data_IF_847383034100
#
_entry.id   IF_847383034100
#
_cell.length_a   1.000
_cell.length_b   1.000
_cell.length_c   1.000
_cell.angle_alpha   90.00
_cell.angle_beta   90.00
_cell.angle_gamma   90.00
#
_symmetry.space_group_name_H-M   'P 1'
#
loop_
_entity.id
_entity.type
_entity.pdbx_description
1 polymer ?
#
# COMPACT_ATOMS: atom_id res chain seq x y z
N UNK A 1 -1.22 10.16 33.19
CA UNK A 1 -0.99 11.53 33.11
C UNK A 1 -1.31 12.04 31.77
N UNK A 2 -0.36 11.63 30.21
CA UNK A 2 -1.08 11.89 29.20
C UNK A 2 -2.76 12.54 29.06
N UNK A 3 -3.22 11.16 29.08
CA UNK A 3 -4.36 11.02 28.46
C UNK A 3 -5.76 12.20 29.18
N UNK A 4 -5.25 12.61 30.85
CA UNK A 4 -5.72 14.10 31.53
C UNK A 4 -5.54 15.07 30.61
N UNK A 5 -4.16 15.19 30.21
CA UNK A 5 -3.70 16.24 29.44
C UNK A 5 -4.80 16.44 28.04
N UNK A 6 -4.76 15.30 27.38
CA UNK A 6 -5.39 15.18 26.01
C UNK A 6 -6.79 15.43 26.63
N UNK A 7 -7.77 14.71 27.49
CA UNK A 7 -8.86 15.45 27.61
C UNK A 7 -9.19 16.72 28.37
N UNK A 8 -8.39 17.54 29.27
CA UNK A 8 -8.23 19.15 29.13
C UNK A 8 -8.04 20.12 27.89
N UNK A 9 -7.73 19.24 26.43
CA UNK A 9 -7.50 20.03 25.29
C UNK A 9 -5.45 20.18 25.40
N UNK A 10 -5.08 20.15 25.84
CA UNK A 10 -3.52 20.39 26.63
C UNK A 10 -2.96 19.98 25.08
N UNK A 11 -2.07 20.30 24.86
CA UNK A 11 -1.12 20.21 23.63
C UNK A 11 -1.33 19.99 22.36
N UNK A 12 -0.48 20.27 21.22
CA UNK A 12 -0.59 20.38 19.77
C UNK A 12 0.22 18.92 19.53
N UNK A 13 0.54 18.04 19.99
CA UNK A 13 1.36 16.97 19.36
C UNK A 13 1.96 16.26 20.32
N UNK A 14 1.20 14.53 20.13
CA UNK A 14 1.72 13.89 21.04
C UNK A 14 3.10 13.21 20.56
N UNK A 15 3.87 12.89 21.33
CA UNK A 15 5.27 11.86 21.10
C UNK A 15 4.99 10.52 22.29
N UNK A 16 5.34 9.68 21.89
CA UNK A 16 4.67 8.47 22.53
C UNK A 16 5.47 7.13 22.38
N UNK A 17 5.93 6.02 23.44
CA UNK A 17 6.77 5.09 23.06
C UNK A 17 5.85 3.80 22.83
N UNK A 18 5.70 3.15 22.04
CA UNK A 18 4.86 2.00 22.08
C UNK A 18 4.09 1.42 23.08
N UNK A 19 5.36 0.91 23.77
CA UNK A 19 5.20 0.36 25.68
C UNK A 19 5.54 1.17 26.55
N UNK A 20 4.71 1.69 27.35
CA UNK A 20 4.79 2.07 28.46
C UNK A 20 4.60 1.43 29.48
N UNK A 21 5.24 1.92 30.75
CA UNK A 21 5.10 0.93 32.19
C UNK A 21 3.10 0.75 32.59
N UNK A 22 2.68 1.65 32.11
CA UNK A 22 1.24 1.75 32.64
C UNK A 22 0.40 0.96 31.68
N UNK A 23 0.62 1.37 30.22
CA UNK A 23 -0.11 1.37 29.06
C UNK A 23 0.68 1.22 28.15
N UNK A 24 -0.38 0.53 27.08
CA UNK A 24 0.11 0.29 25.49
C UNK A 24 -0.50 1.34 24.73
N UNK A 25 0.37 2.12 23.83
CA UNK A 25 0.29 3.40 23.39
C UNK A 25 -0.99 2.73 22.16
N UNK A 26 -0.94 1.87 21.60
CA UNK A 26 -1.73 1.05 20.83
C UNK A 26 -3.40 1.05 21.76
N UNK A 27 -3.38 0.65 22.56
CA UNK A 27 -4.58 0.72 23.16
C UNK A 27 -5.07 2.42 23.68
N UNK A 28 -4.59 3.07 23.87
CA UNK A 28 -4.55 4.44 24.15
C UNK A 28 -4.85 5.22 22.99
N UNK A 29 -4.20 5.36 22.16
CA UNK A 29 -4.01 5.89 20.44
C UNK A 29 -5.57 6.23 20.12
N UNK A 30 -6.44 4.55 20.00
CA UNK A 30 -8.00 4.96 19.29
C UNK A 30 -8.37 5.86 20.65
N UNK A 31 -8.88 5.96 21.73
CA UNK A 31 -9.69 6.79 22.65
C UNK A 31 -9.20 8.12 22.47
N UNK A 32 -7.77 8.11 22.62
CA UNK A 32 -7.38 9.93 22.03
C UNK A 32 -7.97 10.08 20.40
N UNK A 33 -7.72 9.81 19.84
CA UNK A 33 -8.07 10.18 18.76
C UNK A 33 -9.91 10.05 18.35
N UNK A 34 -10.49 9.18 19.17
CA UNK A 34 -12.33 9.79 18.82
C UNK A 34 -12.26 11.29 19.83
N UNK A 35 -11.46 11.63 20.89
CA UNK A 35 -11.78 12.95 21.50
C UNK A 35 -11.22 14.07 21.04
N UNK A 36 -10.31 13.98 20.25
CA UNK A 36 -9.03 15.07 19.29
C UNK A 36 -8.57 13.86 18.16
N UNK A 37 -9.93 13.66 17.18
CA UNK A 37 -9.18 13.45 15.69
C UNK A 37 -8.24 13.93 15.36
N UNK A 38 -8.03 15.27 15.35
CA UNK A 38 -7.01 15.92 14.28
C UNK A 38 -5.69 16.19 15.59
N UNK A 39 -5.64 15.88 16.27
CA UNK A 39 -4.52 15.81 17.17
C UNK A 39 -3.56 14.65 16.49
N UNK A 40 -2.50 15.59 15.85
CA UNK A 40 -1.26 14.69 15.77
C UNK A 40 -0.61 13.51 16.51
N UNK A 41 0.11 12.55 16.46
CA UNK A 41 0.58 11.12 17.22
C UNK A 41 2.00 10.85 16.53
N UNK A 42 2.58 10.93 17.30
CA UNK A 42 4.35 10.15 17.05
C UNK A 42 4.30 9.35 17.69
N UNK A 43 4.71 7.99 17.05
CA UNK A 43 4.61 6.98 17.66
C UNK A 43 6.37 6.57 17.64
N UNK A 44 7.04 6.09 18.92
CA UNK A 44 8.19 5.38 18.59
C UNK A 44 8.45 4.34 19.24
N UNK A 45 8.87 3.35 18.96
CA UNK A 45 9.29 1.57 19.44
C UNK A 45 10.94 1.34 19.13
N UNK A 46 10.86 0.49 19.94
CA UNK A 46 12.29 -0.57 20.19
C UNK A 46 11.94 -1.56 19.57
N UNK A 47 10.34 -2.19 19.01
CA UNK A 47 9.78 -3.41 18.38
C UNK A 47 10.02 -2.92 16.86
N UNK A 48 10.87 -2.69 16.23
CA UNK A 48 10.76 -2.58 14.84
C UNK A 48 10.84 -3.67 14.16
N UNK A 49 9.22 -4.10 14.12
CA UNK A 49 8.51 -5.21 13.21
C UNK A 49 7.56 -4.46 12.28
N UNK A 50 7.57 -5.28 11.01
CA UNK A 50 6.43 -4.84 10.30
C UNK A 50 4.60 -4.84 10.94
N UNK A 51 4.73 -5.36 11.56
CA UNK A 51 3.80 -5.32 12.35
C UNK A 51 3.27 -4.31 13.00
N UNK A 52 4.60 -3.88 14.01
CA UNK A 52 4.15 -2.89 14.57
C UNK A 52 3.89 -1.43 14.31
N UNK A 53 4.68 -1.21 12.87
CA UNK A 53 4.61 -0.35 11.61
C UNK A 53 3.15 0.07 11.07
N UNK A 54 2.64 -1.55 10.54
CA UNK A 54 1.35 -1.32 10.16
C UNK A 54 -0.01 -0.94 11.10
N UNK A 55 0.15 -1.74 12.49
CA UNK A 55 -0.88 -1.29 13.33
C UNK A 55 -0.62 0.06 13.68
N UNK A 56 0.71 0.90 13.53
CA UNK A 56 0.47 2.19 13.87
C UNK A 56 -0.03 3.04 13.19
N UNK A 57 0.05 2.65 11.94
CA UNK A 57 -0.70 3.32 10.40
C UNK A 57 -2.44 3.08 10.72
N UNK A 58 -2.51 1.70 10.85
CA UNK A 58 -4.64 1.44 11.19
C UNK A 58 -5.00 2.53 12.16
N UNK A 59 -4.40 2.29 13.42
CA UNK A 59 -4.92 3.23 14.26
C UNK A 59 -4.71 5.10 13.77
N UNK A 60 -4.33 5.18 13.25
CA UNK A 60 -4.43 6.68 12.67
C UNK A 60 -2.92 7.54 13.22
N UNK A 61 -2.07 6.62 13.65
CA UNK A 61 -0.40 7.74 14.17
C UNK A 61 -0.68 8.44 13.23
N UNK A 62 0.76 10.08 13.05
CA UNK A 62 0.64 10.22 12.46
C UNK A 62 2.22 9.88 11.46
N UNK A 63 2.89 9.58 12.40
CA UNK A 63 3.83 9.04 11.61
C UNK A 63 4.86 7.88 13.10
N UNK A 64 5.37 6.69 12.96
CA UNK A 64 6.17 5.69 13.22
C UNK A 64 7.57 5.94 13.59
N UNK A 65 8.24 6.45 14.81
CA UNK A 65 9.60 6.41 14.17
C UNK A 65 10.58 4.85 15.05
N UNK A 66 11.32 4.11 14.75
CA UNK A 66 11.77 2.96 15.15
C UNK A 66 13.10 3.75 15.82
N UNK A 67 12.95 2.77 16.75
CA UNK A 67 14.39 3.09 17.74
C UNK A 67 15.77 2.36 17.21
N UNK A 68 16.71 2.69 16.89
CA UNK A 68 17.22 3.61 17.28
C UNK A 68 17.19 5.08 16.01
N UNK A 69 16.65 6.15 16.32
CA UNK A 69 16.29 7.14 15.56
C UNK A 69 17.38 8.59 15.59
N UNK A 70 17.45 9.41 14.53
CA UNK A 70 17.99 10.96 14.76
C UNK A 70 16.98 11.41 15.28
N UNK A 71 17.93 12.33 16.47
CA UNK A 71 16.71 13.45 16.96
C UNK A 71 16.77 14.59 15.84
N UNK A 72 17.71 14.77 14.37
CA UNK A 72 16.87 15.86 13.76
C UNK A 72 15.66 15.27 12.65
N UNK A 73 15.85 14.18 12.82
CA UNK A 73 14.06 13.11 12.07
C UNK A 73 13.44 13.40 12.83
N UNK A 74 13.39 13.13 14.03
CA UNK A 74 12.44 13.41 15.12
C UNK A 74 11.77 14.97 15.32
N UNK A 75 12.80 15.77 14.89
CA UNK A 75 12.27 17.37 14.78
C UNK A 75 11.65 17.80 13.79
N UNK A 76 12.37 16.95 12.44
CA UNK A 76 11.73 17.28 11.12
C UNK A 76 10.02 16.61 10.87
N UNK A 77 9.85 15.81 11.68
CA UNK A 77 8.65 15.34 11.48
C UNK A 77 7.63 15.90 12.66
N UNK A 78 8.33 16.22 14.06
CA UNK A 78 7.41 16.98 15.09
C UNK A 78 6.89 18.12 14.38
N UNK A 79 7.94 19.04 13.22
CA UNK A 79 7.26 20.14 12.89
C UNK A 79 6.15 20.00 11.59
N UNK A 80 6.51 19.10 10.50
CA UNK A 80 5.40 18.74 9.84
C UNK A 80 4.46 17.92 10.20
N UNK A 81 4.15 17.36 11.49
CA UNK A 81 2.99 17.34 12.64
C UNK A 81 2.03 18.42 12.14
N UNK A 82 2.66 19.48 13.48
CA UNK A 82 2.28 20.62 13.85
C UNK A 82 2.20 21.29 12.49
N UNK A 83 2.20 21.25 11.60
CA UNK A 83 2.07 22.34 10.36
C UNK A 83 0.38 21.63 9.75
N UNK A 84 0.71 20.14 9.41
CA UNK A 84 -0.38 19.39 8.93
C UNK A 84 -1.92 19.52 10.06
N UNK A 85 -1.58 20.09 11.22
CA UNK A 85 -2.99 19.88 11.81
C UNK A 85 -4.22 20.92 11.26
N UNK A 86 -3.82 21.69 9.98
CA UNK A 86 -5.01 22.62 9.27
C UNK A 86 -5.94 21.55 8.20
N UNK A 87 -5.87 20.36 7.98
CA UNK A 87 -6.70 20.06 7.58
C UNK A 87 -7.00 18.21 7.80
N UNK A 88 -7.95 17.88 7.91
CA UNK A 88 -9.02 16.70 8.28
C UNK A 88 -8.76 15.71 7.58
N UNK A 89 -8.28 14.32 8.05
CA UNK A 89 -8.50 13.05 7.38
C UNK A 89 -9.20 12.20 8.25
N UNK A 90 -10.22 11.31 7.77
CA UNK A 90 -11.02 10.33 7.91
C UNK A 90 -10.67 9.42 8.23
N UNK A 91 -10.69 8.85 9.53
CA UNK A 91 -9.99 6.96 9.31
C UNK A 91 -11.36 5.99 9.85
N UNK A 92 -10.95 5.12 9.61
CA UNK A 92 -12.07 3.92 9.45
C UNK A 92 -11.15 2.64 10.36
N UNK A 93 -11.94 2.32 11.19
CA UNK A 93 -11.59 1.51 11.99
C UNK A 93 -11.40 -0.14 11.80
N UNK A 94 -10.67 -1.50 11.60
CA UNK A 94 -11.05 -2.81 12.01
C UNK A 94 -9.59 -3.56 12.64
N UNK A 95 -9.58 -4.49 13.24
CA UNK A 95 -8.73 -4.88 13.53
C UNK A 95 -7.86 -6.27 13.22
N UNK A 96 -6.87 -6.31 12.92
CA UNK A 96 -6.07 -7.12 12.31
C UNK A 96 -5.44 -8.11 13.23
N UNK A 97 -5.45 -9.80 13.33
CA UNK A 97 -5.02 -10.52 13.80
C UNK A 97 -3.42 -10.62 13.74
N UNK A 98 -2.69 -11.58 14.24
CA UNK A 98 -1.23 -12.11 14.03
C UNK A 98 -1.37 -12.87 12.93
N UNK A 99 -1.29 -12.44 11.97
CA UNK A 99 -1.12 -13.57 10.75
C UNK A 99 0.63 -13.36 10.41
N UNK A 100 0.99 -14.75 9.67
CA UNK A 100 1.84 -14.81 9.23
C UNK A 100 2.45 -13.58 8.14
N UNK A 101 3.74 -13.74 9.12
CA UNK A 101 4.23 -12.03 8.13
C UNK A 101 5.29 -12.44 6.94
N UNK A 102 4.40 -11.69 5.78
CA UNK A 102 5.48 -12.13 4.74
C UNK A 102 6.74 -11.29 4.62
N UNK A 103 6.99 -10.02 5.63
CA UNK A 103 8.07 -9.62 5.50
C UNK A 103 9.31 -9.57 6.20
N UNK A 104 10.47 -9.81 6.32
CA UNK A 104 11.09 -10.16 7.77
C UNK A 104 12.89 -9.25 8.17
N UNK A 105 13.03 -8.24 8.45
CA UNK A 105 14.03 -7.53 8.30
C UNK A 105 13.88 -6.60 9.77
N UNK A 106 15.07 -6.19 10.19
CA UNK A 106 15.77 -5.44 11.40
C UNK A 106 16.74 -4.21 10.72
N UNK A 107 16.71 -3.68 9.66
CA UNK A 107 18.04 -2.87 9.03
C UNK A 107 17.28 -1.71 8.66
N UNK A 108 18.04 -0.39 8.63
CA UNK A 108 17.78 0.61 8.52
C UNK A 108 16.43 0.59 7.10
N UNK A 109 17.32 0.16 6.26
CA UNK A 109 16.55 0.02 4.77
C UNK A 109 15.13 -0.72 5.10
N UNK A 110 14.83 -1.52 5.59
CA UNK A 110 13.69 -2.31 5.98
C UNK A 110 13.10 -1.42 6.76
N UNK A 111 13.03 -0.80 7.48
CA UNK A 111 12.12 0.02 7.90
C UNK A 111 11.78 0.88 7.41
N UNK A 112 12.58 1.60 6.60
CA UNK A 112 12.03 2.92 5.46
C UNK A 112 10.75 2.02 4.82
N UNK A 113 11.17 1.10 4.17
CA UNK A 113 10.25 -0.07 3.50
C UNK A 113 8.81 0.30 4.14
N UNK A 114 8.39 -0.75 5.65
CA UNK A 114 7.45 -0.65 6.21
C UNK A 114 6.91 0.88 6.55
N UNK A 115 7.59 1.53 7.00
CA UNK A 115 7.03 3.51 6.76
C UNK A 115 6.34 3.51 5.50
N UNK A 116 7.02 3.02 4.39
CA UNK A 116 6.78 3.36 3.20
C UNK A 116 5.18 3.08 3.05
N UNK A 117 5.33 0.95 3.19
CA UNK A 117 4.06 0.61 3.18
C UNK A 117 2.78 0.98 3.80
N UNK A 118 3.27 1.07 5.24
CA UNK A 118 2.28 1.73 5.85
C UNK A 118 1.65 3.03 5.46
N UNK A 119 2.72 3.80 4.60
CA UNK A 119 1.51 5.17 4.05
C UNK A 119 1.28 4.70 2.57
N UNK A 120 1.03 3.81 2.17
CA UNK A 120 0.57 3.50 0.87
C UNK A 120 -0.34 2.71 0.95
N UNK A 121 -0.75 1.90 2.08
CA UNK A 121 -1.62 1.01 2.04
C UNK A 121 -3.01 1.74 2.83
N UNK A 122 -3.14 2.70 3.22
CA UNK A 122 -4.08 3.90 3.70
C UNK A 122 -4.48 4.50 1.87
N UNK A 123 -3.82 4.55 1.30
CA UNK A 123 -4.56 4.77 -0.56
C UNK A 123 -4.39 3.94 -1.66
N UNK A 124 -4.88 4.52 -2.37
CA UNK A 124 -5.43 3.45 -3.83
C UNK A 124 -4.35 4.00 -5.23
N UNK A 125 -2.89 4.46 -4.38
CA UNK A 125 -2.23 4.88 -5.54
C UNK A 125 -1.45 3.82 -6.20
N UNK A 126 -1.17 3.88 -7.54
CA UNK A 126 -0.33 3.27 -8.12
C UNK A 126 1.05 3.59 -7.99
N UNK A 127 1.89 2.06 -7.31
CA UNK A 127 2.91 1.77 -6.45
C UNK A 127 3.95 1.21 -8.05
N UNK A 128 5.15 1.94 -7.75
CA UNK A 128 6.36 1.24 -8.35
C UNK A 128 7.60 1.03 -7.41
N UNK A 129 7.88 -0.42 -7.14
CA UNK A 129 8.94 -0.91 -6.69
C UNK A 129 10.16 -1.25 -7.23
N UNK A 130 11.29 -0.82 -6.99
CA UNK A 130 12.72 -0.56 -7.57
C UNK A 130 13.33 -1.85 -6.73
N UNK A 131 14.05 -2.64 -7.67
CA UNK A 131 14.91 -3.23 -6.80
C UNK A 131 15.82 -4.98 -7.34
N UNK A 132 16.95 -5.24 -7.39
CA UNK A 132 17.85 -6.65 -7.98
C UNK A 132 16.47 -7.60 -7.86
N UNK A 133 16.82 -8.78 -8.87
CA UNK A 133 16.25 -9.85 -8.86
C UNK A 133 16.78 -10.62 -7.68
N UNK A 134 15.49 -11.19 -7.13
CA UNK A 134 15.03 -12.00 -5.98
C UNK A 134 15.32 -11.01 -4.23
N UNK A 135 14.83 -9.44 -4.34
CA UNK A 135 15.05 -8.97 -3.33
C UNK A 135 13.72 -8.72 -2.64
N UNK A 136 12.40 -9.63 -2.90
CA UNK A 136 11.27 -9.79 -2.29
C UNK A 136 10.67 -8.91 -2.86
N UNK A 137 10.34 -8.31 -3.99
CA UNK A 137 9.51 -7.16 -4.69
C UNK A 137 8.13 -7.93 -4.77
N UNK A 138 7.58 -8.76 -5.05
CA UNK A 138 6.66 -9.63 -4.73
C UNK A 138 6.15 -9.79 -3.40
N UNK A 139 6.86 -10.01 -2.66
CA UNK A 139 6.05 -10.01 -1.10
C UNK A 139 5.92 -8.49 -0.38
N UNK A 140 6.40 -7.89 -1.02
CA UNK A 140 6.13 -6.39 -0.66
C UNK A 140 4.70 -5.39 -1.69
N UNK A 141 5.17 -6.33 -2.95
CA UNK A 141 3.58 -5.80 -3.50
C UNK A 141 2.46 -6.75 -2.88
N UNK A 142 2.97 -7.80 -2.40
CA UNK A 142 1.55 -8.83 -1.01
C UNK A 142 1.06 -8.01 -0.28
N UNK A 143 2.69 -7.59 0.83
CA UNK A 143 2.04 -6.71 1.93
C UNK A 143 1.13 -5.59 1.16
N UNK A 144 1.49 -4.83 0.50
CA UNK A 144 0.74 -3.78 -0.19
C UNK A 144 -0.83 -3.82 -0.38
N UNK A 145 -1.14 -5.23 -0.96
CA UNK A 145 -2.27 -5.69 -1.15
C UNK A 145 -3.51 -5.91 0.41
N UNK A 146 -2.71 -6.99 0.99
CA UNK A 146 -2.89 -7.68 2.16
C UNK A 146 -3.31 -6.86 3.61
N UNK A 147 -2.88 -4.93 3.63
CA UNK A 147 -2.88 -4.82 4.00
C UNK A 147 -4.19 -3.04 3.85
N UNK A 148 -4.17 -3.50 2.64
CA UNK A 148 -4.96 -2.31 1.77
C UNK A 148 -6.56 -2.61 1.99
N UNK A 149 -6.95 -1.37 1.69
CA UNK A 149 -8.90 -1.44 2.25
C UNK A 149 -9.27 -2.73 0.78
N UNK A 150 -8.50 -3.15 -0.12
CA UNK A 150 -8.77 -4.32 -0.65
C UNK A 150 -8.32 -5.89 -0.73
N UNK A 151 -7.91 -5.51 0.44
CA UNK A 151 -7.53 -7.33 1.33
C UNK A 151 -8.22 -8.49 0.98
N UNK A 152 -9.42 -8.28 0.78
CA UNK A 152 -10.99 -9.06 0.50
C UNK A 152 -11.17 -9.59 -1.09
N UNK A 153 -10.20 -8.99 -1.51
CA UNK A 153 -10.41 -8.46 -3.37
C UNK A 153 -9.05 -9.91 -4.24
N UNK A 154 -9.21 -10.22 -4.98
CA UNK A 154 -8.10 -10.97 -5.86
C UNK A 154 -7.00 -10.19 -5.59
N UNK A 155 -5.60 -10.34 -5.63
CA UNK A 155 -4.61 -10.12 -5.51
C UNK A 155 -4.04 -10.98 -6.93
N UNK A 156 -4.08 -10.44 -7.91
CA UNK A 156 -3.08 -10.65 -9.40
C UNK A 156 -1.69 -10.90 -9.64
N UNK A 157 -1.14 -11.77 -9.21
CA UNK A 157 0.37 -11.56 -9.90
C UNK A 157 0.41 -11.80 -11.52
N UNK A 158 1.13 -11.01 -12.47
CA UNK A 158 1.77 -11.65 -13.48
C UNK A 158 3.29 -10.70 -13.91
N UNK A 159 4.03 -11.85 -14.20
CA UNK A 159 5.97 -11.74 -14.77
C UNK A 159 5.85 -11.52 -15.90
N UNK A 160 6.20 -10.62 -16.88
CA UNK A 160 6.03 -10.57 -18.28
C UNK A 160 7.31 -10.95 -18.74
N UNK A 161 8.38 -11.20 -18.18
CA UNK A 161 9.57 -12.31 -18.40
C UNK A 161 9.08 -13.24 -18.91
N UNK A 162 7.96 -14.05 -18.14
CA UNK A 162 7.59 -15.42 -18.11
C UNK A 162 6.54 -15.47 -19.19
N UNK A 163 6.43 -14.56 -20.24
CA UNK A 163 4.84 -14.00 -21.12
C UNK A 163 6.16 -14.12 -22.98
N UNK A 164 5.96 -15.03 -23.13
CA UNK A 164 6.12 -14.55 -24.98
C UNK A 164 5.65 -12.81 -25.38
N UNK A 165 6.01 -12.12 -25.23
CA UNK A 165 5.83 -11.08 -25.64
C UNK A 165 4.79 -10.46 -26.86
N UNK A 166 4.47 -11.38 -27.87
CA UNK A 166 3.34 -11.43 -28.35
C UNK A 166 1.90 -11.60 -27.64
N UNK A 167 2.39 -12.57 -26.72
CA UNK A 167 0.93 -13.23 -26.27
C UNK A 167 0.51 -11.68 -24.99
N UNK A 168 1.66 -10.88 -24.35
CA UNK A 168 1.37 -10.01 -23.09
C UNK A 168 -0.20 -9.20 -23.12
N UNK A 169 -0.13 -8.76 -24.38
CA UNK A 169 -1.42 -7.68 -24.47
C UNK A 169 -2.46 -8.86 -24.00
N UNK A 170 -2.66 -9.92 -25.02
CA UNK A 170 -3.55 -10.66 -25.11
C UNK A 170 -4.08 -10.99 -23.24
N UNK A 171 -2.70 -11.83 -22.48
CA UNK A 171 -2.79 -11.93 -21.14
C UNK A 171 -3.41 -10.91 -20.31
N UNK A 172 -3.32 -9.84 -20.30
CA UNK A 172 -3.62 -8.52 -19.64
C UNK A 172 -4.96 -8.18 -19.78
N UNK A 173 -5.51 -7.75 -21.41
CA UNK A 173 -6.33 -7.15 -21.70
C UNK A 173 -7.35 -8.10 -21.66
N UNK A 174 -6.99 -9.37 -22.17
CA UNK A 174 -7.99 -10.31 -22.69
C UNK A 174 -8.02 -10.49 -24.29
N UNK A 175 -9.10 -11.29 -24.71
CA UNK A 175 -9.21 -11.40 -26.70
C UNK A 175 -10.45 -11.75 -26.70
N UNK A 176 -10.81 -11.04 -27.90
CA UNK A 176 -12.00 -11.86 -28.54
C UNK A 176 -11.60 -12.87 -29.56
N UNK A 177 -12.85 -13.96 -29.80
CA UNK A 177 -12.74 -15.48 -30.79
C UNK A 177 -12.12 -14.43 -32.03
N UNK A 178 -10.84 -15.20 -32.59
CA UNK A 178 -10.34 -14.90 -33.97
C UNK A 178 -9.93 -13.43 -33.75
N UNK A 179 -9.41 -13.10 -32.79
CA UNK A 179 -8.45 -11.53 -32.81
C UNK A 179 -7.34 -12.12 -33.42
N UNK A 180 -6.59 -13.03 -33.56
CA UNK A 180 -5.27 -13.87 -34.07
C UNK A 180 -5.76 -15.56 -34.24
N UNK A 181 -4.39 -15.69 -34.92
CA UNK A 181 -4.39 -17.09 -35.01
C UNK A 181 -4.17 -17.79 -33.57
N UNK A 182 -5.18 -18.52 -33.52
CA UNK A 182 -5.12 -19.51 -32.72
C UNK A 182 -6.22 -18.93 -31.31
N UNK A 183 -6.68 -18.01 -31.37
CA UNK A 183 -8.13 -17.17 -30.72
C UNK A 183 -9.60 -17.83 -30.85
N UNK A 184 -9.17 -19.63 -30.46
CA UNK A 184 -10.39 -20.18 -30.69
C UNK A 184 -11.93 -19.62 -30.17
N UNK A 185 -11.45 -19.17 -28.76
CA UNK A 185 -12.67 -18.82 -28.00
C UNK A 185 -12.68 -17.33 -27.36
N UNK A 186 -13.52 -16.22 -26.90
CA UNK A 186 -13.07 -15.49 -26.13
C UNK A 186 -12.35 -15.88 -24.54
N UNK A 187 -10.91 -15.08 -24.18
CA UNK A 187 -10.22 -14.95 -23.16
C UNK A 187 -10.46 -13.58 -22.17
N UNK A 188 -11.14 -13.88 -20.90
CA UNK A 188 -11.00 -12.67 -19.78
C UNK A 188 -9.39 -11.96 -19.60
N UNK A 189 -8.65 -11.18 -19.63
CA UNK A 189 -8.08 -10.61 -19.44
C UNK A 189 -7.39 -10.94 -17.92
N UNK A 190 -6.16 -10.15 -17.30
CA UNK A 190 -5.80 -10.06 -16.01
C UNK A 190 -6.39 -8.91 -15.40
N UNK A 191 -6.65 -7.69 -16.11
CA UNK A 191 -7.73 -7.24 -16.03
C UNK A 191 -8.56 -7.61 -15.16
N UNK A 192 -9.75 -7.48 -15.97
CA UNK A 192 -10.88 -8.65 -15.49
C UNK A 192 -11.00 -9.30 -14.12
N UNK A 193 -9.63 -10.23 -14.21
CA UNK A 193 -9.57 -10.88 -12.95
C UNK A 193 -9.33 -10.44 -11.58
N UNK A 194 -8.61 -8.90 -11.93
CA UNK A 194 -7.87 -8.27 -10.98
C UNK A 194 -9.09 -7.41 -10.21
N UNK A 195 -10.58 -7.42 -11.14
CA UNK A 195 -11.63 -6.30 -10.76
C UNK A 195 -11.95 -6.04 -8.96
N UNK A 196 -11.79 -5.19 -8.83
CA UNK A 196 -11.90 -3.91 -7.10
C UNK A 196 -10.79 -4.92 -6.42
N UNK A 197 -9.53 -5.19 -7.12
CA UNK A 197 -8.67 -5.98 -6.43
C UNK A 197 -7.11 -5.36 -6.97
N UNK A 198 -5.93 -5.88 -6.89
CA UNK A 198 -4.86 -5.21 -7.09
C UNK A 198 -4.22 -6.36 -8.20
N UNK A 199 -3.52 -5.73 -8.96
CA UNK A 199 -2.49 -6.07 -10.34
C UNK A 199 -1.39 -5.92 -9.89
N UNK A 200 -0.49 -6.96 -10.03
CA UNK A 200 0.87 -7.07 -9.77
C UNK A 200 1.61 -7.31 -11.29
N UNK A 201 2.33 -6.13 -11.42
CA UNK A 201 2.77 -6.52 -12.73
C UNK A 201 4.57 -6.65 -12.53
N UNK A 202 5.03 -7.74 -12.49
CA UNK A 202 6.19 -8.21 -12.46
C UNK A 202 7.17 -8.28 -13.55
N UNK A 203 8.48 -7.03 -13.58
CA UNK A 203 9.34 -7.24 -14.71
C UNK A 203 8.69 -6.48 -15.54
N UNK A 204 7.89 -5.40 -15.44
CA UNK A 204 7.71 -4.23 -16.75
C UNK A 204 8.36 -3.97 -17.61
N UNK A 205 9.23 -3.85 -17.30
CA UNK A 205 10.57 -3.32 -18.30
C UNK A 205 9.97 -4.35 -19.33
N UNK A 206 10.19 -5.45 -19.36
CA UNK A 206 9.84 -6.45 -20.30
C UNK A 206 8.58 -6.13 -21.00
N UNK A 207 7.63 -5.52 -21.24
CA UNK A 207 6.53 -5.20 -21.49
C UNK A 207 6.65 -4.42 -23.01
N UNK A 208 6.07 -4.59 -23.75
CA UNK A 208 6.15 -3.96 -25.41
C UNK A 208 5.32 -2.80 -25.41
N UNK A 209 6.06 -1.99 -26.27
CA UNK A 209 5.82 -0.51 -26.44
C UNK A 209 4.22 -0.08 -26.64
N UNK A 210 3.88 -0.76 -27.17
CA UNK A 210 2.10 -1.07 -27.90
C UNK A 210 1.65 -1.70 -26.36
N UNK A 211 2.03 -2.10 -25.61
CA UNK A 211 1.31 -2.42 -24.26
C UNK A 211 1.53 -1.69 -23.00
N UNK A 212 2.47 -0.87 -23.15
CA UNK A 212 2.74 0.03 -22.07
C UNK A 212 1.92 0.86 -22.59
N UNK A 213 1.85 1.54 -23.53
CA UNK A 213 0.79 2.23 -24.19
C UNK A 213 -1.07 2.34 -24.11
N UNK A 214 -1.06 1.22 -23.85
CA UNK A 214 -2.59 0.86 -23.05
C UNK A 214 -2.60 0.93 -22.11
N UNK A 215 -1.70 0.28 -21.55
CA UNK A 215 -1.78 0.61 -19.81
C UNK A 215 -2.30 2.01 -19.66
N UNK A 216 -1.26 2.37 -20.34
CA UNK A 216 -0.99 4.40 -19.69
C UNK A 216 -2.71 4.58 -20.08
N UNK A 217 -3.33 4.87 -20.66
CA UNK A 217 -4.46 4.66 -21.39
C UNK A 217 -5.44 4.00 -19.81
N UNK A 218 -5.16 3.15 -19.47
CA UNK A 218 -5.87 2.31 -18.32
C UNK A 218 -5.58 3.21 -17.27
N UNK A 219 -4.59 3.79 -17.00
CA UNK A 219 -3.99 4.56 -15.62
C UNK A 219 -5.02 5.81 -16.01
N UNK A 220 -4.99 6.40 -17.09
CA UNK A 220 -5.45 7.78 -17.21
C UNK A 220 -7.07 7.87 -17.22
N UNK A 221 -7.54 6.31 -17.86
CA UNK A 221 -9.16 6.74 -17.70
C UNK A 221 -10.38 5.78 -17.27
N UNK A 222 -9.35 5.00 -16.68
CA UNK A 222 -10.09 3.92 -15.71
C UNK A 222 -10.66 2.89 -16.63
N UNK A 223 -10.48 2.54 -17.86
CA UNK A 223 -11.16 1.55 -18.78
C UNK A 223 -9.78 1.06 -19.86
N UNK A 224 -10.38 -0.14 -20.56
CA UNK A 224 -9.15 -0.75 -21.21
C UNK A 224 -10.75 -1.86 -22.52
N UNK A 225 -9.86 -2.01 -23.57
CA UNK A 225 -10.77 -2.93 -24.35
C UNK A 225 -9.78 -4.57 -24.51
N UNK A 226 -10.96 -5.35 -24.82
CA UNK A 226 -10.11 -6.79 -24.97
C UNK A 226 -9.11 -6.72 -26.30
N UNK A 227 -8.36 -7.67 -26.98
CA UNK A 227 -7.51 -7.53 -28.29
C UNK A 227 -8.87 -7.67 -29.13
N UNK A 228 -9.00 -7.34 -30.00
CA UNK A 228 -9.80 -7.47 -30.96
C UNK A 228 -11.29 -6.83 -30.82
N UNK A 229 -11.69 -6.66 -29.25
CA UNK A 229 -12.85 -5.53 -29.12
C UNK A 229 -13.17 -4.28 -29.59
N UNK A 230 -13.71 -3.69 -29.50
CA UNK A 230 -14.69 -2.22 -29.63
C UNK A 230 -14.88 -1.47 -28.64
N UNK A 231 -15.62 -2.49 -27.56
CA UNK A 231 -16.61 -1.95 -26.21
C UNK A 231 -15.48 -1.64 -25.23
N UNK A 232 -15.49 -0.39 -24.70
CA UNK A 232 -14.65 -0.15 -23.53
C UNK A 232 -15.06 -0.94 -22.42
N UNK A 233 -14.20 -1.34 -21.30
CA UNK A 233 -14.66 -1.65 -20.07
C UNK A 233 -13.85 -0.76 -18.91
N UNK A 234 -14.96 -0.25 -17.99
CA UNK A 234 -14.41 0.46 -16.92
C UNK A 234 -13.74 -1.07 -15.68
N UNK A 235 -12.15 -0.31 -15.36
CA UNK A 235 -12.31 -0.76 -14.40
C UNK A 235 -11.38 -0.24 -12.94
N UNK A 236 -11.85 -0.88 -11.95
CA UNK A 236 -11.35 -0.49 -10.22
C UNK A 236 -10.55 -1.44 -10.02
N UNK A 237 -8.69 -1.45 -10.59
CA UNK A 237 -7.66 -2.21 -10.31
C UNK A 237 -6.85 -1.40 -10.01
N UNK A 238 -6.45 -1.76 -8.64
CA UNK A 238 -4.87 -1.00 -8.45
C UNK A 238 -4.47 -1.99 -8.73
N UNK A 239 -2.95 -1.19 -9.43
CA UNK A 239 -1.82 -1.27 -10.24
C UNK A 239 -0.39 -1.49 -8.95
N UNK A 240 -0.02 -2.67 -8.88
CA UNK A 240 1.35 -2.40 -8.11
C UNK A 240 2.92 -3.06 -9.32
N UNK A 241 3.63 -2.00 -9.74
CA UNK A 241 4.75 -2.53 -10.64
C UNK A 241 5.95 -2.95 -10.11
N UNK A 242 6.63 -3.79 -10.88
CA UNK A 242 8.14 -4.08 -10.40
C UNK A 242 9.10 -4.26 -11.39
N UNK A 243 10.47 -3.89 -11.03
CA UNK A 243 11.45 -4.05 -12.22
C UNK A 243 12.77 -4.22 -11.10
#
# INVERSE_FOLDING_TARGET
MLWQWVINGEGVLVITDVVMPDENAFDLIPRIKRIRPELPIIVMSAQNTFSTAMTAAEIGVFEYLPKPFDLTELVAIAGQAIASTEKPTVGKEENAAEEDMPLIGRSPAMQEIYRGLARMTQNDLTVMIFGESGTGKELVARALHDFSSRKRNQFVPINMAAIPRELIESELFGHEKGSFTGADQRVEGRFAQAEGGTLFLDEIGDMPMETQTRLLRVLQEGEYTTVGGRKAIKTNVRIVAAT
#
